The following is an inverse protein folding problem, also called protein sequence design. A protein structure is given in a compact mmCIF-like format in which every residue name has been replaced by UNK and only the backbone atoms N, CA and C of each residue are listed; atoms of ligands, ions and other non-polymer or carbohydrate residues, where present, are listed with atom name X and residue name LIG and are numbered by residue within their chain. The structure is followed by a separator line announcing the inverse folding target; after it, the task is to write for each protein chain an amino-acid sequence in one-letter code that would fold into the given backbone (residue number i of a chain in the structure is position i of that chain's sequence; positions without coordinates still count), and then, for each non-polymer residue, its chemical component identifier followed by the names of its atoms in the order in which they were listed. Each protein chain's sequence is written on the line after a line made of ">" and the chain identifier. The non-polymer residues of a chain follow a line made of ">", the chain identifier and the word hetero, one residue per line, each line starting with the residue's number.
data_IF_616907123488
#
_entry.id   IF_616907123488
#
_cell.length_a   1.000
_cell.length_b   1.000
_cell.length_c   1.000
_cell.angle_alpha   90.00
_cell.angle_beta   90.00
_cell.angle_gamma   90.00
#
_symmetry.space_group_name_H-M   'P 1'
#
loop_
_entity.id
_entity.type
_entity.pdbx_description
1 polymer ?
#
# COMPACT_ATOMS: atom_id res chain seq x y z
N UNK A 1 23.34 -14.58 26.34
CA UNK A 1 23.14 -13.79 25.73
C UNK A 1 24.04 -14.13 24.06
N UNK A 2 23.30 -13.44 23.11
CA UNK A 2 23.20 -14.27 21.50
C UNK A 2 23.13 -15.48 21.34
N UNK A 3 22.24 -15.56 20.76
CA UNK A 3 21.68 -16.53 19.27
C UNK A 3 20.66 -16.11 18.74
N UNK A 4 20.45 -15.29 18.28
CA UNK A 4 19.36 -14.85 17.15
C UNK A 4 20.18 -13.99 16.20
N UNK A 5 21.07 -14.57 15.48
CA UNK A 5 21.79 -14.16 14.46
C UNK A 5 21.66 -15.94 12.98
N UNK A 6 21.64 -15.55 12.06
CA UNK A 6 21.59 -16.75 11.06
C UNK A 6 20.14 -17.44 10.94
N UNK A 7 19.35 -17.04 11.17
CA UNK A 7 17.88 -17.84 10.16
C UNK A 7 17.14 -17.06 9.55
N UNK A 8 17.75 -16.18 8.68
CA UNK A 8 16.86 -15.29 7.39
C UNK A 8 17.70 -15.40 6.28
N UNK A 9 17.95 -16.43 6.12
CA UNK A 9 19.24 -16.56 4.97
C UNK A 9 18.60 -17.29 3.46
N UNK A 10 17.39 -17.75 3.65
CA UNK A 10 17.33 -19.16 2.80
C UNK A 10 15.32 -18.68 2.79
N UNK A 11 14.64 -18.21 1.55
CA UNK A 11 13.94 -18.37 0.73
C UNK A 11 14.10 -17.19 -0.45
N UNK A 12 13.46 -17.75 -1.10
CA UNK A 12 12.82 -17.20 -2.52
C UNK A 12 14.24 -16.69 -3.56
N UNK A 13 15.39 -17.31 -4.22
CA UNK A 13 15.44 -17.10 -5.77
C UNK A 13 14.61 -17.63 -6.47
N UNK A 14 13.22 -17.64 -6.78
CA UNK A 14 12.89 -18.41 -8.33
C UNK A 14 13.17 -17.62 -9.34
N UNK A 15 14.44 -17.23 -10.02
CA UNK A 15 13.89 -16.52 -11.59
C UNK A 15 12.65 -17.09 -12.53
N UNK A 16 11.98 -16.24 -12.35
CA UNK A 16 10.80 -16.52 -13.58
C UNK A 16 10.67 -16.06 -14.62
N UNK A 17 11.91 -15.98 -15.54
CA UNK A 17 11.86 -15.86 -16.87
C UNK A 17 9.93 -16.10 -17.25
N UNK A 18 9.47 -14.91 -18.00
CA UNK A 18 8.22 -15.16 -18.61
C UNK A 18 8.93 -13.54 -19.38
N UNK A 19 8.64 -14.39 -20.93
CA UNK A 19 8.84 -14.06 -22.30
C UNK A 19 7.52 -13.56 -22.56
N UNK A 20 7.30 -12.34 -23.67
CA UNK A 20 6.64 -11.27 -24.39
C UNK A 20 5.65 -12.34 -24.59
N UNK A 21 4.63 -11.62 -24.98
CA UNK A 21 3.54 -12.07 -26.09
C UNK A 21 2.65 -10.75 -26.46
N UNK A 22 3.16 -9.72 -27.64
CA UNK A 22 2.24 -8.88 -28.23
C UNK A 22 0.99 -9.12 -28.30
N UNK A 23 -0.04 -8.26 -28.28
CA UNK A 23 -1.29 -8.37 -28.63
C UNK A 23 -1.51 -6.76 -29.72
N UNK A 24 -1.58 -6.69 -30.41
CA UNK A 24 -2.20 -5.72 -31.58
C UNK A 24 -3.58 -5.77 -31.53
N UNK A 25 -4.25 -4.44 -31.10
CA UNK A 25 -5.25 -4.64 -30.78
C UNK A 25 -5.82 -2.82 -31.51
N UNK A 26 -5.96 -2.65 -32.70
CA UNK A 26 -6.61 -1.25 -33.41
C UNK A 26 -7.98 -1.91 -33.53
N UNK A 27 -9.00 -0.98 -32.81
CA UNK A 27 -10.24 -1.26 -32.64
C UNK A 27 -11.07 -0.08 -33.19
N UNK A 28 -11.45 0.49 -34.03
CA UNK A 28 -12.32 1.17 -34.83
C UNK A 28 -13.46 1.23 -34.41
N UNK A 29 -14.19 2.56 -34.31
CA UNK A 29 -15.68 3.30 -34.73
C UNK A 29 -15.67 3.91 -33.94
N UNK A 30 -16.34 5.07 -34.41
CA UNK A 30 -17.00 5.44 -35.45
C UNK A 30 -18.38 6.36 -34.86
N UNK A 31 -18.39 7.29 -34.74
CA UNK A 31 -19.46 7.73 -33.65
C UNK A 31 -19.95 9.51 -34.13
N UNK A 32 -20.17 9.81 -35.68
CA UNK A 32 -20.15 11.25 -35.83
C UNK A 32 -22.45 11.60 -35.38
N UNK A 33 -22.13 11.85 -34.30
CA UNK A 33 -23.77 12.64 -33.73
C UNK A 33 -23.72 13.88 -34.23
N UNK A 34 -24.35 14.56 -35.35
CA UNK A 34 -24.77 15.74 -35.26
C UNK A 34 -26.19 15.90 -34.27
N UNK A 35 -25.92 16.93 -33.44
CA UNK A 35 -27.33 17.22 -33.26
C UNK A 35 -27.12 18.71 -32.95
N UNK A 36 -28.29 19.62 -34.31
CA UNK A 36 -28.59 20.89 -33.99
C UNK A 36 -29.44 21.18 -33.05
N UNK A 37 -29.54 21.53 -31.68
CA UNK A 37 -30.41 21.90 -31.38
C UNK A 37 -30.34 23.52 -30.48
N UNK A 38 -31.18 24.24 -31.50
CA UNK A 38 -31.23 25.74 -31.16
C UNK A 38 -31.91 26.10 -29.64
N UNK A 39 -31.09 26.79 -28.65
CA UNK A 39 -31.77 27.14 -27.73
C UNK A 39 -31.45 28.98 -27.45
N UNK A 40 -33.29 29.12 -27.50
CA UNK A 40 -33.37 30.37 -27.58
C UNK A 40 -32.18 31.28 -25.74
N UNK A 41 -31.72 32.53 -26.79
CA UNK A 41 -30.79 32.58 -25.25
C UNK A 41 -31.49 33.61 -24.26
N UNK A 42 -31.72 33.21 -23.26
CA UNK A 42 -31.83 33.69 -22.22
C UNK A 42 -30.32 34.45 -21.72
N UNK A 43 -30.79 36.32 -22.05
CA UNK A 43 -29.59 36.74 -21.26
C UNK A 43 -29.61 37.15 -19.77
N UNK A 44 -29.88 35.96 -18.97
CA UNK A 44 -29.54 35.95 -17.79
C UNK A 44 -28.10 36.01 -17.35
N UNK A 45 -27.79 36.65 -16.64
CA UNK A 45 -26.82 36.85 -15.86
C UNK A 45 -26.13 36.21 -15.22
N UNK A 46 -26.37 34.98 -15.31
CA UNK A 46 -25.91 33.47 -14.73
C UNK A 46 -23.93 33.84 -14.19
N UNK A 47 -24.10 34.20 -12.98
CA UNK A 47 -22.57 34.14 -12.14
C UNK A 47 -22.11 32.77 -12.75
N UNK A 48 -21.17 32.45 -13.39
CA UNK A 48 -20.71 31.14 -13.71
C UNK A 48 -19.61 31.14 -13.20
N UNK A 49 -20.40 29.72 -11.70
CA UNK A 49 -19.63 29.90 -10.52
C UNK A 49 -18.62 28.67 -10.96
N UNK A 50 -17.77 29.20 -11.37
CA UNK A 50 -16.22 28.62 -11.50
C UNK A 50 -15.75 27.63 -10.39
N UNK A 51 -16.28 25.81 -10.62
CA UNK A 51 -15.64 25.25 -9.69
C UNK A 51 -14.25 25.53 -9.59
N UNK A 52 -14.04 25.77 -7.68
CA UNK A 52 -12.65 25.64 -7.79
C UNK A 52 -11.44 24.65 -7.88
N UNK A 53 -9.99 25.33 -8.02
CA UNK A 53 -9.30 24.27 -8.84
C UNK A 53 -8.96 22.81 -7.89
N UNK A 54 -9.33 21.85 -8.38
CA UNK A 54 -8.94 20.85 -7.52
C UNK A 54 -7.45 20.71 -6.85
N UNK A 55 -7.16 20.76 -5.79
CA UNK A 55 -5.76 20.35 -5.60
C UNK A 55 -5.62 19.15 -5.85
N UNK A 56 -4.10 18.72 -6.77
CA UNK A 56 -4.22 17.24 -7.04
C UNK A 56 -2.91 16.16 -5.90
N UNK A 57 -3.04 15.68 -5.48
CA UNK A 57 -2.48 14.84 -4.30
C UNK A 57 -1.39 14.39 -5.26
N UNK A 58 -0.45 14.20 -4.44
CA UNK A 58 1.24 14.12 -4.92
C UNK A 58 1.79 13.13 -3.76
N UNK A 59 1.24 12.37 -2.49
CA UNK A 59 1.94 11.57 -1.94
C UNK A 59 0.38 11.29 -0.95
N UNK A 60 0.61 9.71 -0.27
CA UNK A 60 -0.14 9.26 0.42
C UNK A 60 0.84 8.61 1.63
N UNK A 61 0.25 8.64 2.47
CA UNK A 61 0.63 7.81 3.95
C UNK A 61 -0.07 6.54 4.29
N UNK A 62 0.20 5.52 4.43
CA UNK A 62 -0.80 4.16 4.96
C UNK A 62 -0.04 4.24 6.03
N UNK A 63 -0.97 4.09 6.96
CA UNK A 63 -0.83 3.39 7.91
C UNK A 63 -1.36 2.04 8.60
N UNK A 64 -0.51 1.38 9.01
CA UNK A 64 -0.97 -0.24 9.28
C UNK A 64 -0.88 -0.25 10.84
N UNK A 65 -2.31 -0.85 11.40
CA UNK A 65 -2.12 -0.97 12.57
C UNK A 65 -2.90 -2.37 13.00
N UNK A 66 -3.04 -3.40 14.27
CA UNK A 66 -3.17 -4.47 14.69
C UNK A 66 -4.43 -4.37 15.25
N UNK A 67 -5.30 -4.55 15.32
CA UNK A 67 -6.98 -5.01 16.07
C UNK A 67 -6.96 -6.13 16.33
N UNK A 68 -7.73 -6.21 17.62
CA UNK A 68 -8.28 -7.78 17.95
C UNK A 68 -7.78 -7.81 19.43
N UNK A 69 -7.92 -9.59 20.09
CA UNK A 69 -7.69 -9.78 20.95
C UNK A 69 -6.18 -10.23 20.67
N UNK A 70 -5.45 -10.06 21.52
CA UNK A 70 -3.82 -10.68 21.58
C UNK A 70 -3.85 -11.42 23.32
N UNK A 71 -3.80 -12.72 23.31
CA UNK A 71 -3.75 -13.80 24.18
C UNK A 71 -3.11 -13.25 25.49
N UNK A 72 -3.35 -13.36 26.48
CA UNK A 72 -2.62 -12.75 27.67
C UNK A 72 -1.81 -13.58 28.29
N UNK A 73 -0.81 -12.79 27.94
CA UNK A 73 0.90 -12.82 28.51
C UNK A 73 1.68 -13.31 27.29
N UNK A 74 0.55 -13.35 25.71
CA UNK A 74 1.73 -13.06 24.10
C UNK A 74 2.29 -11.57 24.16
N UNK A 75 2.95 -12.01 23.35
CA UNK A 75 3.58 -10.62 22.32
C UNK A 75 3.85 -10.47 21.23
N UNK A 76 3.86 -9.89 20.20
CA UNK A 76 3.71 -9.68 18.99
C UNK A 76 5.07 -10.04 18.67
N UNK A 77 5.86 -11.20 17.74
CA UNK A 77 7.44 -10.75 17.32
C UNK A 77 7.47 -10.55 16.19
N UNK A 78 6.16 -10.52 15.22
CA UNK A 78 6.53 -9.96 13.69
C UNK A 78 5.09 -10.52 13.06
N UNK A 79 4.98 -9.45 12.11
CA UNK A 79 3.50 -9.44 11.56
C UNK A 79 4.08 -9.68 9.94
N UNK A 80 3.08 -9.95 9.49
CA UNK A 80 3.25 -10.17 7.76
C UNK A 80 1.83 -9.70 7.22
N UNK A 81 1.75 -8.70 5.92
CA UNK A 81 0.45 -8.19 5.44
C UNK A 81 0.47 -7.95 4.03
N UNK A 82 -0.04 -8.30 3.23
CA UNK A 82 -0.27 -7.56 1.90
C UNK A 82 -1.06 -6.32 1.88
N UNK A 83 -0.37 -5.23 1.63
CA UNK A 83 -1.09 -4.39 1.27
C UNK A 83 -1.38 -3.85 0.05
N UNK A 84 -2.66 -3.78 -0.48
CA UNK A 84 -3.39 -3.69 -1.82
C UNK A 84 -3.00 -1.69 -2.24
N UNK A 85 -2.76 -2.09 -3.18
CA UNK A 85 -2.22 -0.55 -4.16
C UNK A 85 -3.19 0.06 -4.89
N UNK A 86 -3.84 1.34 -4.41
CA UNK A 86 -4.75 1.59 -5.97
C UNK A 86 -3.82 2.18 -7.19
N UNK A 87 -5.05 2.29 -8.68
CA UNK A 87 -3.90 2.54 -9.89
C UNK A 87 -3.26 3.89 -9.59
N UNK A 88 -2.46 3.94 -10.00
CA UNK A 88 -1.97 5.46 -9.52
C UNK A 88 -0.89 5.66 -8.22
N UNK A 89 -0.92 4.72 -7.38
CA UNK A 89 -0.01 4.94 -6.01
C UNK A 89 1.12 3.76 -6.76
N UNK A 90 2.35 4.76 -6.23
CA UNK A 90 3.68 4.30 -6.22
C UNK A 90 4.07 4.43 -4.84
N UNK A 91 4.77 3.11 -5.00
CA UNK A 91 6.24 3.08 -3.83
C UNK A 91 7.35 3.07 -4.48
N UNK A 92 8.28 4.23 -3.73
CA UNK A 92 9.68 4.01 -3.97
C UNK A 92 10.22 2.85 -4.16
N UNK A 93 11.85 2.67 -5.20
CA UNK A 93 12.40 1.53 -5.80
C UNK A 93 13.62 2.31 -5.25
N UNK A 94 14.76 1.58 -5.13
CA UNK A 94 16.01 1.25 -5.32
C UNK A 94 16.57 0.98 -6.63
N UNK A 95 17.46 1.01 -6.62
CA UNK A 95 18.55 0.78 -8.02
C UNK A 95 18.14 -0.18 -8.48
N UNK A 96 17.74 -1.87 -7.92
CA UNK A 96 17.70 -3.02 -7.94
C UNK A 96 15.67 -2.92 -8.18
N UNK A 97 15.53 -2.39 -8.62
CA UNK A 97 14.02 -2.55 -7.92
C UNK A 97 13.49 -2.78 -6.47
N UNK A 98 14.11 -3.31 -5.39
CA UNK A 98 13.52 -3.68 -4.39
C UNK A 98 12.57 -2.03 -3.53
N UNK A 99 12.13 -2.61 -2.69
CA UNK A 99 11.48 -0.56 -1.90
C UNK A 99 12.79 -0.39 -1.23
N UNK A 100 12.55 0.91 -1.58
CA UNK A 100 13.67 1.97 -1.13
C UNK A 100 13.24 1.77 0.19
N UNK A 101 14.99 2.37 0.97
CA UNK A 101 14.56 2.57 2.89
C UNK A 101 13.87 3.72 2.81
N UNK A 102 13.08 3.63 3.95
CA UNK A 102 12.85 4.67 4.55
C UNK A 102 11.18 5.01 4.04
N UNK A 103 10.82 4.25 3.13
CA UNK A 103 9.39 3.60 2.65
C UNK A 103 8.72 3.42 3.56
N UNK A 104 9.04 2.31 3.76
CA UNK A 104 8.66 1.25 5.30
C UNK A 104 9.69 1.66 6.28
N UNK A 105 8.38 2.09 7.94
CA UNK A 105 8.94 2.94 8.75
C UNK A 105 8.56 2.23 10.02
N UNK A 106 9.06 1.13 10.88
CA UNK A 106 8.04 0.87 12.56
C UNK A 106 7.99 2.38 12.88
N UNK A 107 6.65 2.43 13.07
CA UNK A 107 5.56 3.18 14.34
C UNK A 107 4.64 3.12 14.94
N UNK A 108 4.46 3.81 15.86
CA UNK A 108 3.51 3.23 17.19
C UNK A 108 4.50 2.51 18.19
N UNK A 109 3.89 1.17 18.13
CA UNK A 109 4.19 0.03 19.10
C UNK A 109 5.49 -0.53 18.61
N UNK A 110 6.18 -0.46 17.27
CA UNK A 110 7.51 -0.80 16.42
C UNK A 110 8.41 0.79 16.28
N UNK A 111 7.71 1.90 16.98
CA UNK A 111 9.42 2.78 16.81
C UNK A 111 10.59 2.27 17.22
N UNK A 112 11.73 2.41 16.58
CA UNK A 112 12.88 2.42 16.64
C UNK A 112 13.06 0.55 17.05
N UNK A 113 12.11 0.17 16.79
CA UNK A 113 12.28 -1.57 17.49
C UNK A 113 11.94 -2.58 16.11
N UNK A 114 12.54 -1.91 14.98
CA UNK A 114 12.42 -2.52 13.89
C UNK A 114 13.69 -3.38 13.65
N UNK A 115 13.77 -5.15 13.95
CA UNK A 115 14.55 -5.65 12.90
C UNK A 115 15.00 -5.62 11.97
N UNK A 116 14.03 -5.87 11.36
CA UNK A 116 13.70 -6.88 10.05
C UNK A 116 12.57 -5.81 9.04
N UNK A 117 13.03 -5.68 7.36
CA UNK A 117 11.55 -4.94 6.91
C UNK A 117 11.83 -5.84 5.49
N UNK A 118 10.99 -6.69 5.46
CA UNK A 118 11.18 -7.39 3.71
C UNK A 118 9.55 -7.22 3.15
N UNK A 119 9.94 -6.52 1.94
CA UNK A 119 9.21 -6.00 1.27
C UNK A 119 9.26 -6.40 -0.20
N UNK A 120 7.75 -7.07 -0.57
CA UNK A 120 8.19 -7.24 -1.85
C UNK A 120 7.00 -6.88 -2.74
N UNK A 121 7.41 -5.82 -3.66
CA UNK A 121 6.42 -4.91 -4.68
C UNK A 121 6.27 -5.76 -6.03
N UNK A 122 4.65 -5.46 -6.17
CA UNK A 122 4.44 -5.65 -7.23
C UNK A 122 3.90 -4.16 -7.66
N UNK A 123 4.27 -3.23 -8.44
CA UNK A 123 4.12 -1.76 -8.87
C UNK A 123 2.69 -1.88 -9.22
N UNK A 124 1.88 -0.87 -9.10
CA UNK A 124 0.73 -0.44 -9.47
C UNK A 124 0.96 -0.17 -10.97
N UNK A 125 0.06 0.36 -11.57
CA UNK A 125 -0.09 0.99 -13.48
C UNK A 125 -0.74 1.96 -13.31
N UNK A 126 -1.03 3.03 -14.41
CA UNK A 126 -2.04 4.39 -14.50
C UNK A 126 -3.35 3.11 -14.46
N UNK A 127 -3.30 1.79 -14.28
CA UNK A 127 -4.93 1.13 -14.87
C UNK A 127 -5.25 -0.07 -14.36
N UNK A 128 -3.75 -0.41 -13.49
CA UNK A 128 -4.02 -1.66 -12.75
C UNK A 128 -3.63 -1.56 -11.13
N UNK A 129 -4.16 -2.17 -10.30
CA UNK A 129 -3.79 -2.23 -8.90
C UNK A 129 -2.47 -2.82 -8.96
N UNK A 130 -1.77 -2.14 -7.42
CA UNK A 130 -0.61 -3.06 -6.88
C UNK A 130 -0.58 -2.93 -5.62
N UNK A 131 0.37 -4.23 -5.13
CA UNK A 131 0.59 -4.89 -3.72
C UNK A 131 1.87 -4.60 -3.51
N UNK A 132 2.19 -4.51 -2.25
CA UNK A 132 3.07 -4.10 -1.04
C UNK A 132 2.70 -5.19 -0.02
N UNK A 133 3.98 -6.53 -0.07
CA UNK A 133 3.77 -7.32 0.85
C UNK A 133 5.07 -6.74 1.84
N UNK A 134 4.84 -6.91 3.31
CA UNK A 134 5.28 -6.26 4.17
C UNK A 134 5.67 -7.14 5.32
N UNK A 135 6.68 -7.80 5.85
CA UNK A 135 6.75 -8.62 6.91
C UNK A 135 7.95 -7.83 7.51
N UNK A 136 7.30 -7.27 9.40
CA UNK A 136 7.97 -6.77 9.98
C UNK A 136 8.53 -7.48 11.24
N UNK A 137 9.64 -7.20 11.59
CA UNK A 137 10.00 -8.27 12.84
C UNK A 137 10.63 -7.44 13.84
N UNK A 138 10.66 -7.28 14.86
CA UNK A 138 10.76 -6.63 16.45
C UNK A 138 11.85 -6.88 16.69
N UNK A 139 12.87 -6.07 16.99
CA UNK A 139 14.30 -6.22 17.50
C UNK A 139 13.90 -6.28 18.75
N UNK A 140 13.10 -5.85 19.96
CA UNK A 140 13.15 -5.83 21.18
C UNK A 140 12.55 -7.25 21.84
N UNK A 141 13.06 -7.72 22.69
CA UNK A 141 12.93 -9.01 23.40
C UNK A 141 11.37 -9.23 23.73
N UNK A 142 10.58 -8.32 24.39
CA UNK A 142 9.46 -8.62 24.82
C UNK A 142 8.55 -8.61 23.33
N UNK A 143 8.70 -8.10 22.28
CA UNK A 143 7.70 -8.00 21.27
C UNK A 143 7.26 -6.70 21.10
N UNK A 144 6.25 -6.47 20.74
CA UNK A 144 5.04 -5.54 20.79
C UNK A 144 3.57 -5.83 20.97
N UNK A 145 2.50 -4.49 21.74
CA UNK A 145 1.37 -5.08 21.52
C UNK A 145 0.13 -4.96 20.36
N UNK A 146 -1.01 -5.20 20.72
CA UNK A 146 -1.76 -4.55 19.21
C UNK A 146 -1.70 -2.95 19.13
N UNK A 147 -1.70 -2.45 18.20
CA UNK A 147 -2.44 -1.17 17.79
C UNK A 147 -1.38 -0.84 15.98
N UNK A 148 -0.72 0.40 16.40
CA UNK A 148 0.30 0.86 15.04
C UNK A 148 1.39 0.20 15.07
N UNK A 149 1.73 -0.27 13.87
CA UNK A 149 2.71 -0.93 13.65
C UNK A 149 3.61 -0.35 12.69
N UNK A 150 2.97 0.04 11.88
CA UNK A 150 4.21 0.61 10.59
C UNK A 150 3.20 1.71 9.30
N UNK A 151 4.59 2.71 8.89
CA UNK A 151 4.22 3.59 8.06
C UNK A 151 4.59 3.10 6.84
N UNK A 152 3.54 3.84 6.06
CA UNK A 152 4.14 3.15 4.04
C UNK A 152 4.17 4.79 3.25
N UNK A 153 5.21 5.42 3.17
CA UNK A 153 5.29 6.19 2.34
C UNK A 153 5.03 6.29 0.60
N UNK A 154 4.22 6.78 -0.22
CA UNK A 154 3.52 6.64 -1.03
C UNK A 154 3.70 7.63 -2.10
N UNK A 155 3.74 7.46 -3.62
CA UNK A 155 3.97 8.77 -4.53
C UNK A 155 2.81 8.40 -4.55
N UNK A 156 1.81 9.40 -5.26
CA UNK A 156 0.74 9.84 -6.18
C UNK A 156 0.61 10.30 -7.57
N UNK A 157 0.70 9.39 -8.60
CA UNK A 157 0.68 9.72 -9.95
C UNK A 157 0.06 10.83 -10.28
N UNK A 158 0.02 11.75 -11.27
CA UNK A 158 -0.33 13.19 -11.82
C UNK A 158 -2.37 12.62 -12.42
N UNK A 159 -2.72 12.68 -11.88
CA UNK A 159 -4.36 12.54 -12.74
C UNK A 159 -5.07 11.63 -11.86
N UNK A 160 -4.17 10.95 -10.71
CA UNK A 160 -5.08 10.43 -9.53
C UNK A 160 -5.32 10.78 -8.56
N UNK A 161 -6.27 10.38 -7.91
CA UNK A 161 -7.15 11.17 -6.91
C UNK A 161 -7.64 9.68 -5.70
N UNK A 162 -6.52 8.87 -5.48
CA UNK A 162 -7.16 7.59 -4.75
C UNK A 162 -7.92 8.22 -3.62
N UNK A 163 -8.57 7.18 -2.92
CA UNK A 163 -9.37 7.41 -1.66
C UNK A 163 -8.85 6.37 -0.28
N UNK A 164 -8.81 6.59 1.26
CA UNK A 164 -8.59 6.08 2.04
C UNK A 164 -8.95 4.51 1.62
N UNK A 165 -10.36 4.29 1.32
CA UNK A 165 -10.74 3.11 1.40
C UNK A 165 -10.17 1.85 0.22
N UNK A 166 -9.48 3.10 -0.97
CA UNK A 166 -9.30 2.18 -2.03
C UNK A 166 -7.69 1.61 -1.70
N UNK A 167 -7.06 1.92 -0.60
CA UNK A 167 -6.32 0.90 -0.11
C UNK A 167 -7.10 -0.84 0.75
N UNK A 168 -6.13 -2.10 0.37
CA UNK A 168 -6.59 -2.86 1.32
C UNK A 168 -5.49 -3.59 2.20
N UNK A 169 -5.89 -4.37 3.12
CA UNK A 169 -4.96 -5.58 3.37
C UNK A 169 -5.49 -6.77 3.51
N UNK A 170 -4.51 -8.24 3.12
CA UNK A 170 -4.94 -8.73 2.82
C UNK A 170 -3.49 -10.18 3.55
N UNK A 171 -3.94 -11.59 3.36
CA UNK A 171 -2.55 -12.23 3.18
C UNK A 171 -2.15 -11.81 5.18
N UNK A 172 -3.21 -11.05 6.02
CA UNK A 172 -2.67 -10.89 7.70
C UNK A 172 -2.06 -12.69 8.80
N UNK A 173 -1.21 -11.90 8.90
CA UNK A 173 -0.26 -13.19 9.95
C UNK A 173 0.66 -12.65 11.17
N UNK A 174 0.04 -13.03 12.55
CA UNK A 174 1.09 -12.41 13.75
C UNK A 174 1.32 -13.42 14.02
N UNK A 175 3.01 -12.96 14.36
CA UNK A 175 3.71 -14.32 15.25
C UNK A 175 3.99 -13.96 16.58
N UNK A 176 4.26 -15.13 17.52
CA UNK A 176 4.55 -14.77 19.34
C UNK A 176 5.85 -14.32 19.00
N UNK A 177 6.29 -14.34 19.95
CA UNK A 177 8.12 -14.87 20.41
C UNK A 177 8.71 -15.97 20.35
N UNK A 178 8.12 -17.34 19.82
CA UNK A 178 7.93 -18.66 19.83
C UNK A 178 7.83 -18.97 18.26
N UNK A 179 7.46 -17.91 17.66
CA UNK A 179 7.29 -18.39 16.20
C UNK A 179 5.42 -18.66 15.60
N UNK A 180 4.38 -19.12 16.62
CA UNK A 180 3.77 -19.59 16.63
C UNK A 180 2.59 -18.43 16.28
N UNK A 181 1.63 -18.67 15.23
CA UNK A 181 0.48 -17.92 14.58
C UNK A 181 -0.41 -17.69 15.79
N UNK A 182 -0.12 -16.28 16.10
CA UNK A 182 -1.36 -15.42 16.81
C UNK A 182 -2.85 -15.44 15.90
N UNK A 183 -4.18 -16.18 16.48
CA UNK A 183 -5.17 -16.31 16.03
C UNK A 183 -6.12 -14.52 17.01
N UNK A 184 -7.03 -14.30 16.03
CA UNK A 184 -8.05 -13.52 17.04
C UNK A 184 -7.26 -11.86 16.76
N UNK A 185 -6.17 -11.61 15.85
CA UNK A 185 -5.52 -10.50 15.23
C UNK A 185 -6.39 -10.37 13.73
N UNK A 186 -6.43 -8.84 13.49
CA UNK A 186 -6.56 -8.54 12.06
C UNK A 186 -6.31 -7.40 11.98
N UNK A 187 -5.41 -7.39 10.61
CA UNK A 187 -4.76 -5.65 10.39
C UNK A 187 -6.30 -5.06 9.68
N UNK A 188 -5.72 -3.64 9.93
CA UNK A 188 -6.19 -2.36 9.76
C UNK A 188 -5.35 -1.20 9.03
N UNK A 189 -5.84 -0.72 7.64
CA UNK A 189 -5.16 0.36 6.97
C UNK A 189 -5.94 1.68 7.54
N UNK A 190 -5.08 2.78 7.58
CA UNK A 190 -5.63 3.97 6.90
C UNK A 190 -4.79 4.85 6.42
N UNK A 191 -5.25 5.67 5.54
CA UNK A 191 -4.08 6.71 4.73
C UNK A 191 -4.93 8.07 4.81
N UNK A 192 -3.80 8.70 4.78
CA UNK A 192 -3.40 10.86 4.82
C UNK A 192 -3.34 11.03 3.21
N UNK A 193 -4.03 11.12 2.13
CA UNK A 193 -3.67 11.94 1.16
C UNK A 193 -3.67 13.25 1.01
N UNK A 194 -1.68 13.89 0.42
CA UNK A 194 -1.69 14.89 0.44
C UNK A 194 -1.22 15.51 -0.68
#
# INVERSE_FOLDING_TARGET
>A
MLRYGLLVCLLLLTLGCGGGGGSAGTGSSGGSGGGTGGGTGDNGTGTIVIPPPQVQPTSAVVTLSTVGTLPQGSAIAGVSVTLGLPAGVTVATDANGAVAAGVVTGSGQTTGQTAVTLTTLTPATSTTAGSLRVVLASSAPAGFTTGEFARIYCGVSSGSFPKPSDFSTTDFRAVDLQGATITGLSPISSATIE
#
